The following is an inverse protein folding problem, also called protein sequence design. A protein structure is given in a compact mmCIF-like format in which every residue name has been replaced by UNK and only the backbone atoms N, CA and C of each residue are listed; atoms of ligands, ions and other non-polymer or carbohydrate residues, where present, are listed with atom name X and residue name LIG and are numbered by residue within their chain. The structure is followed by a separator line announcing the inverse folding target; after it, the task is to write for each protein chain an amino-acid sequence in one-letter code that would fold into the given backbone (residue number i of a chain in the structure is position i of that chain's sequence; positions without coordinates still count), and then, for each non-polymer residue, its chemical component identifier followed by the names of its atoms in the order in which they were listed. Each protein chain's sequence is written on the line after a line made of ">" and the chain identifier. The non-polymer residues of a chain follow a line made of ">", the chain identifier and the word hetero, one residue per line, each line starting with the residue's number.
data_IF_132925649424
#
_entry.id   IF_132925649424
#
_cell.length_a   1.000
_cell.length_b   1.000
_cell.length_c   1.000
_cell.angle_alpha   90.00
_cell.angle_beta   90.00
_cell.angle_gamma   90.00
#
_symmetry.space_group_name_H-M   'P 1'
#
loop_
_entity.id
_entity.type
_entity.pdbx_description
1 polymer ?
#
# COMPACT_ATOMS: atom_id res chain seq x y z
N UNK A 1 -20.87 -20.42 -16.45
CA UNK A 1 -21.29 -19.74 -15.34
C UNK A 1 -20.13 -20.06 -14.24
N UNK A 2 -19.56 -19.77 -13.39
CA UNK A 2 -18.57 -19.85 -12.46
C UNK A 2 -19.85 -20.06 -10.95
N UNK A 3 -19.65 -20.94 -9.62
CA UNK A 3 -20.28 -21.07 -8.98
C UNK A 3 -20.01 -19.98 -7.87
N UNK A 4 -20.40 -19.64 -6.67
CA UNK A 4 -19.87 -18.99 -5.97
C UNK A 4 -18.47 -19.97 -5.13
N UNK A 5 -18.22 -21.19 -5.31
CA UNK A 5 -17.14 -21.21 -4.81
C UNK A 5 -15.74 -21.32 -5.69
N UNK A 6 -16.13 -21.19 -7.03
CA UNK A 6 -15.38 -21.00 -7.84
C UNK A 6 -14.60 -19.69 -7.87
N UNK A 7 -15.37 -18.51 -7.78
CA UNK A 7 -15.40 -17.01 -7.26
C UNK A 7 -14.14 -16.94 -5.93
N UNK A 8 -14.54 -17.63 -4.67
CA UNK A 8 -14.00 -17.29 -3.66
C UNK A 8 -12.20 -17.91 -4.01
N UNK A 9 -12.14 -19.08 -4.72
CA UNK A 9 -10.78 -19.43 -5.11
C UNK A 9 -10.27 -18.95 -6.02
N UNK A 10 -10.80 -17.82 -6.42
CA UNK A 10 -9.97 -16.70 -7.97
C UNK A 10 -9.87 -15.54 -6.89
N UNK A 11 -10.56 -15.25 -5.52
CA UNK A 11 -10.09 -14.46 -5.08
C UNK A 11 -8.98 -14.88 -4.46
N UNK A 12 -8.64 -16.17 -3.65
CA UNK A 12 -7.55 -16.27 -2.76
C UNK A 12 -6.33 -16.70 -3.57
N UNK A 13 -6.63 -16.04 -5.30
CA UNK A 13 -5.30 -15.88 -6.22
C UNK A 13 -4.83 -14.72 -6.13
N UNK A 14 -5.41 -13.69 -5.68
CA UNK A 14 -4.70 -12.07 -6.26
C UNK A 14 -5.39 -11.64 -7.21
N UNK A 15 -6.54 -12.47 -7.52
CA UNK A 15 -7.03 -11.57 -9.03
C UNK A 15 -8.18 -10.74 -8.61
N UNK A 16 -8.30 -9.74 -9.30
CA UNK A 16 -9.80 -8.48 -9.29
C UNK A 16 -10.53 -9.17 -10.16
N UNK A 17 -11.29 -9.78 -9.54
CA UNK A 17 -11.74 -10.46 -10.84
C UNK A 17 -13.43 -10.06 -10.50
N UNK A 18 -13.88 -8.83 -11.05
CA UNK A 18 -15.20 -8.26 -11.39
C UNK A 18 -15.80 -9.10 -12.09
N UNK A 19 -16.56 -10.30 -11.63
CA UNK A 19 -17.82 -11.03 -11.82
C UNK A 19 -19.30 -10.76 -11.83
N UNK A 20 -19.94 -10.15 -12.34
CA UNK A 20 -21.33 -10.01 -11.94
C UNK A 20 -22.04 -11.30 -12.35
N UNK A 21 -21.92 -11.99 -11.13
CA UNK A 21 -23.57 -13.44 -10.78
C UNK A 21 -24.70 -12.61 -11.41
N UNK A 22 -25.65 -12.82 -12.46
CA UNK A 22 -26.68 -12.46 -12.61
C UNK A 22 -27.77 -12.32 -11.53
N UNK A 23 -27.19 -12.38 -10.11
CA UNK A 23 -27.89 -12.35 -8.80
C UNK A 23 -27.57 -11.95 -7.97
N UNK A 24 -26.45 -10.72 -8.45
CA UNK A 24 -25.88 -10.24 -7.68
C UNK A 24 -25.88 -8.65 -7.40
N UNK A 25 -26.84 -8.06 -6.59
CA UNK A 25 -27.38 -6.80 -6.88
C UNK A 25 -26.21 -5.48 -6.33
N UNK A 26 -25.07 -5.66 -5.68
CA UNK A 26 -23.88 -4.91 -5.69
C UNK A 26 -22.93 -5.48 -5.01
N UNK A 27 -21.81 -6.12 -5.86
CA UNK A 27 -20.27 -6.15 -6.13
C UNK A 27 -19.54 -5.55 -5.38
N UNK A 28 -19.44 -4.25 -5.27
CA UNK A 28 -18.21 -3.04 -5.18
C UNK A 28 -18.98 -1.74 -5.09
N UNK A 29 -18.87 -0.91 -4.36
CA UNK A 29 -19.93 1.01 -4.74
C UNK A 29 -18.85 0.89 -5.16
N UNK A 30 -19.50 1.91 -6.08
CA UNK A 30 -18.85 2.81 -7.59
C UNK A 30 -17.57 3.14 -7.05
N UNK A 31 -17.51 4.26 -6.12
CA UNK A 31 -16.29 4.80 -5.29
C UNK A 31 -14.85 3.96 -5.10
N UNK A 32 -15.22 2.42 -4.90
CA UNK A 32 -14.10 2.08 -5.39
C UNK A 32 -13.12 1.57 -6.55
N UNK A 33 -14.34 1.31 -7.58
CA UNK A 33 -13.52 1.28 -8.98
C UNK A 33 -12.19 1.80 -8.98
N UNK A 34 -12.11 2.93 -9.09
CA UNK A 34 -10.86 4.09 -9.34
C UNK A 34 -9.99 3.41 -8.05
N UNK A 35 -9.88 3.42 -7.30
CA UNK A 35 -9.00 2.62 -6.28
C UNK A 35 -8.77 1.68 -6.50
N UNK A 36 -8.98 0.79 -6.78
CA UNK A 36 -8.77 -0.85 -7.55
C UNK A 36 -8.28 -0.40 -8.68
N UNK A 37 -8.27 0.29 -9.73
CA UNK A 37 -7.55 0.40 -11.13
C UNK A 37 -6.40 1.31 -10.66
N UNK A 38 -6.55 1.95 -9.63
CA UNK A 38 -5.31 2.45 -9.59
C UNK A 38 -4.12 1.62 -9.02
N UNK A 39 -4.49 0.76 -8.08
CA UNK A 39 -3.37 -0.33 -7.24
C UNK A 39 -3.36 -1.12 -8.53
N UNK A 40 -4.15 -1.73 -9.35
CA UNK A 40 -3.68 -2.43 -10.44
C UNK A 40 -3.00 -1.70 -11.15
N UNK A 41 -2.68 -0.66 -11.50
CA UNK A 41 -1.32 0.27 -12.17
C UNK A 41 -0.30 0.40 -11.31
N UNK A 42 0.03 0.77 -10.00
CA UNK A 42 0.72 0.36 -9.40
C UNK A 42 1.54 -0.43 -9.44
N UNK A 43 0.75 -1.85 -9.21
CA UNK A 43 1.12 -3.50 -9.60
C UNK A 43 2.01 -3.74 -10.88
N UNK A 44 1.50 -3.15 -11.73
CA UNK A 44 1.52 -3.35 -13.15
C UNK A 44 2.91 -2.20 -13.40
N UNK A 45 2.89 -1.17 -12.98
CA UNK A 45 4.44 -0.02 -13.15
C UNK A 45 5.80 -1.13 -12.65
N UNK A 46 5.66 -1.94 -11.47
CA UNK A 46 6.45 -2.70 -10.67
C UNK A 46 6.85 -3.61 -11.52
N UNK A 47 6.07 -4.43 -11.93
CA UNK A 47 6.16 -5.56 -12.50
C UNK A 47 6.57 -5.47 -14.39
N UNK A 48 6.57 -4.12 -14.98
CA UNK A 48 6.93 -3.56 -16.44
C UNK A 48 8.42 -2.99 -16.16
N UNK A 49 8.81 -3.01 -14.91
CA UNK A 49 10.22 -2.57 -14.07
C UNK A 49 11.11 -3.80 -13.68
N UNK A 50 10.09 -5.15 -13.85
CA UNK A 50 10.65 -6.08 -13.58
C UNK A 50 11.19 -6.49 -11.95
N UNK A 51 10.60 -5.43 -11.34
CA UNK A 51 10.49 -5.41 -9.52
C UNK A 51 10.06 -6.44 -8.40
N UNK A 52 8.95 -6.67 -9.25
CA UNK A 52 8.01 -7.18 -8.29
C UNK A 52 8.28 -9.04 -8.30
N UNK A 53 8.55 -9.40 -7.23
CA UNK A 53 8.36 -10.62 -6.77
C UNK A 53 7.27 -11.07 -5.80
N UNK A 54 6.11 -10.58 -5.47
CA UNK A 54 5.53 -11.05 -5.15
C UNK A 54 4.30 -9.49 -4.63
N UNK A 55 2.79 -9.74 -4.58
CA UNK A 55 2.13 -8.92 -3.99
C UNK A 55 0.65 -9.37 -3.36
N UNK A 56 0.63 -9.03 -2.18
CA UNK A 56 -1.09 -8.81 -1.50
C UNK A 56 -1.59 -7.83 -1.38
N UNK A 57 -2.82 -8.48 -2.18
CA UNK A 57 -4.04 -7.42 -2.27
C UNK A 57 -4.92 -7.34 -0.70
N UNK A 58 -5.51 -6.29 -0.66
CA UNK A 58 -6.34 -5.84 0.51
C UNK A 58 -7.31 -7.06 0.58
N UNK A 59 -8.00 -7.89 0.26
CA UNK A 59 -8.42 -8.84 0.68
C UNK A 59 -7.47 -9.91 1.13
N UNK A 60 -6.69 -10.42 0.35
CA UNK A 60 -5.62 -11.11 1.45
C UNK A 60 -5.23 -10.85 2.28
N UNK A 61 -4.81 -9.85 2.28
CA UNK A 61 -4.37 -8.76 3.88
C UNK A 61 -5.11 -8.72 4.76
N UNK A 62 -6.34 -8.72 4.69
CA UNK A 62 -7.73 -8.56 5.38
C UNK A 62 -8.06 -9.86 5.95
N UNK A 63 -8.03 -10.99 4.92
CA UNK A 63 -7.97 -12.39 5.20
C UNK A 63 -7.34 -13.31 5.97
N UNK A 64 -5.72 -12.99 5.80
CA UNK A 64 -4.66 -12.85 7.07
C UNK A 64 -4.93 -12.46 8.32
N UNK A 65 -4.99 -11.14 8.22
CA UNK A 65 -5.02 -10.31 9.88
C UNK A 65 -6.35 -11.15 10.40
N UNK A 66 -7.43 -11.67 9.95
CA UNK A 66 -8.37 -12.72 10.85
C UNK A 66 -8.04 -13.29 11.77
N UNK A 67 -6.87 -14.11 10.99
CA UNK A 67 -5.87 -15.22 12.37
C UNK A 67 -5.18 -14.97 13.43
N UNK A 68 -5.15 -13.20 12.74
CA UNK A 68 -3.84 -12.47 14.38
C UNK A 68 -5.25 -12.01 15.20
N UNK A 69 -4.54 -11.15 16.39
CA UNK A 69 -4.93 -10.72 17.67
C UNK A 69 -5.55 -9.35 16.44
N UNK A 70 -6.75 -9.14 17.45
CA UNK A 70 -7.28 -7.59 17.01
C UNK A 70 -6.59 -6.69 17.31
N UNK A 71 -6.27 -5.69 16.00
CA UNK A 71 -5.15 -4.59 16.52
C UNK A 71 -4.22 -4.45 16.28
N UNK A 72 -3.16 -6.15 15.80
CA UNK A 72 -2.04 -6.67 15.53
C UNK A 72 -1.54 -5.94 14.49
N UNK A 73 -2.18 -5.79 12.87
CA UNK A 73 -2.22 -6.04 12.08
C UNK A 73 -3.15 -4.61 11.11
N UNK A 74 -2.66 -3.83 10.54
CA UNK A 74 -3.49 -2.73 9.95
C UNK A 74 -3.90 -3.28 8.63
N UNK A 75 -5.00 -3.04 7.90
CA UNK A 75 -5.55 -3.69 6.62
C UNK A 75 -4.71 -2.39 6.08
N UNK A 76 -3.79 -2.99 5.23
CA UNK A 76 -3.07 -1.96 3.70
C UNK A 76 -4.14 -2.61 2.64
N UNK A 77 -4.22 -1.48 1.71
CA UNK A 77 -4.36 -1.54 -0.20
C UNK A 77 -3.56 -2.46 -0.44
N UNK A 78 -2.62 -2.56 -0.16
CA UNK A 78 -1.43 -3.77 -0.44
C UNK A 78 -0.37 -3.89 0.48
N UNK A 79 0.54 -4.94 0.52
CA UNK A 79 1.57 -4.84 0.65
C UNK A 79 2.53 -6.30 -0.77
N UNK A 80 3.41 -5.16 -1.34
CA UNK A 80 4.26 -5.84 -2.32
C UNK A 80 5.89 -6.33 -1.66
N UNK A 81 6.45 -6.99 -2.48
CA UNK A 81 7.79 -7.51 -2.25
C UNK A 81 8.50 -7.29 -3.70
N UNK A 82 9.22 -6.33 -3.63
CA UNK A 82 10.12 -6.44 -4.88
C UNK A 82 11.73 -6.86 -4.46
N UNK A 83 12.11 -6.90 -5.98
CA UNK A 83 14.16 -7.25 -5.64
C UNK A 83 14.63 -5.60 -5.91
N UNK A 84 15.34 -5.25 -4.89
CA UNK A 84 16.58 -4.28 -5.02
C UNK A 84 18.09 -4.54 -5.04
N UNK A 85 18.46 -4.70 -6.18
CA UNK A 85 20.04 -5.36 -6.19
C UNK A 85 20.03 -7.15 -5.74
N UNK A 86 19.17 -7.79 -6.16
CA UNK A 86 18.81 -8.74 -5.51
C UNK A 86 18.76 -9.30 -4.25
N UNK A 87 18.30 -8.01 -3.46
CA UNK A 87 17.70 -8.28 -2.15
C UNK A 87 15.99 -7.91 -2.01
N UNK A 88 15.27 -9.02 -1.52
CA UNK A 88 13.54 -8.79 -1.39
C UNK A 88 13.62 -7.92 -0.23
N UNK A 89 12.93 -6.75 -0.51
CA UNK A 89 12.49 -6.07 0.21
C UNK A 89 10.72 -5.96 0.62
N UNK A 90 10.00 -6.06 1.43
CA UNK A 90 8.50 -6.24 1.53
C UNK A 90 8.40 -4.62 2.49
N UNK A 91 7.39 -4.07 1.78
CA UNK A 91 6.88 -2.97 2.19
C UNK A 91 5.41 -2.76 1.75
N UNK A 92 4.57 -1.87 2.82
CA UNK A 92 3.17 -2.17 2.49
C UNK A 92 2.98 -0.56 1.74
N UNK A 93 1.44 -0.63 0.87
CA UNK A 93 1.35 0.49 0.33
C UNK A 93 -0.24 0.72 0.61
N UNK A 94 0.11 2.45 0.39
CA UNK A 94 -1.37 2.99 0.98
C UNK A 94 -2.06 4.50 -0.42
N UNK A 95 -2.81 4.05 -1.41
CA UNK A 95 -2.92 4.67 -2.52
C UNK A 95 -3.93 5.86 -1.41
N UNK A 96 -3.77 7.26 -1.23
CA UNK A 96 -4.36 8.05 -0.83
C UNK A 96 -5.26 9.23 -2.28
N UNK A 97 -6.31 8.85 -2.43
CA UNK A 97 -6.85 10.23 -3.67
C UNK A 97 -7.71 11.19 -2.97
N UNK A 98 -8.00 11.13 -2.08
CA UNK A 98 -8.99 11.82 -1.41
C UNK A 98 -8.79 12.33 0.64
N UNK A 99 -8.21 13.54 0.71
CA UNK A 99 -7.68 13.62 2.07
C UNK A 99 -8.70 13.05 3.07
N UNK A 100 -8.80 12.19 4.27
CA UNK A 100 -9.08 11.85 4.93
C UNK A 100 -8.92 13.01 6.11
N UNK A 101 -9.95 13.28 7.60
CA UNK A 101 -10.30 14.32 8.28
C UNK A 101 -8.84 14.02 9.35
N UNK A 102 -8.10 14.35 9.89
CA UNK A 102 -6.94 14.82 10.83
C UNK A 102 -7.43 13.64 12.11
N UNK A 103 -8.38 13.82 12.53
CA UNK A 103 -9.06 12.39 13.74
C UNK A 103 -8.77 10.93 13.28
N UNK A 104 -8.77 10.56 11.80
CA UNK A 104 -8.92 9.42 11.44
C UNK A 104 -7.09 9.26 11.11
N UNK A 105 -6.22 10.65 10.34
CA UNK A 105 -4.77 10.11 10.59
C UNK A 105 -4.37 9.61 11.66
N UNK A 106 -4.87 10.47 13.17
CA UNK A 106 -4.22 10.36 14.21
C UNK A 106 -4.75 8.41 14.83
N UNK A 107 -5.65 8.10 14.52
CA UNK A 107 -6.27 6.49 14.31
C UNK A 107 -5.12 5.85 13.51
N UNK A 108 -4.60 6.17 12.36
CA UNK A 108 -4.15 5.20 11.08
C UNK A 108 -3.11 5.31 12.03
N UNK A 109 -2.16 6.76 12.51
CA UNK A 109 -0.37 6.71 13.07
C UNK A 109 -0.53 5.46 14.16
N UNK A 110 -1.72 5.35 15.06
CA UNK A 110 -1.80 4.67 16.22
C UNK A 110 -1.41 3.42 15.66
N UNK A 111 -2.09 2.70 14.61
CA UNK A 111 -2.78 1.39 14.22
C UNK A 111 -0.93 1.36 13.73
N UNK A 112 -0.82 2.20 12.59
CA UNK A 112 1.10 2.03 12.24
C UNK A 112 2.35 1.73 13.18
N UNK A 113 1.68 2.23 14.39
CA UNK A 113 2.49 2.21 15.63
C UNK A 113 2.70 0.79 16.51
N UNK A 114 1.88 0.68 16.15
CA UNK A 114 1.64 -0.86 16.75
C UNK A 114 1.48 -1.70 15.63
N UNK A 115 1.55 -1.69 14.68
CA UNK A 115 1.61 -2.95 13.45
C UNK A 115 2.76 -3.57 13.40
N UNK A 116 3.23 -4.84 13.62
CA UNK A 116 4.47 -5.51 13.48
C UNK A 116 4.57 -6.37 12.02
N UNK A 117 3.53 -5.99 10.91
CA UNK A 117 3.39 -6.89 9.82
C UNK A 117 4.65 -6.49 8.94
N UNK A 118 4.10 -5.28 8.96
CA UNK A 118 5.63 -4.15 8.06
C UNK A 118 6.32 -3.04 8.42
N UNK A 119 7.56 -3.47 7.81
CA UNK A 119 8.46 -1.89 8.69
C UNK A 119 8.35 -0.58 7.84
N UNK A 120 8.10 -0.77 6.55
CA UNK A 120 8.05 0.27 6.12
C UNK A 120 6.81 0.47 5.15
N UNK A 121 5.87 1.70 5.48
CA UNK A 121 4.49 2.25 4.81
C UNK A 121 5.46 3.02 3.51
N UNK A 122 4.59 2.59 2.34
CA UNK A 122 4.61 4.13 1.23
C UNK A 122 3.37 4.27 0.98
N UNK A 123 3.34 5.50 1.28
CA UNK A 123 2.09 6.48 0.74
C UNK A 123 2.11 6.68 -0.65
N UNK A 124 0.95 6.33 -1.93
CA UNK A 124 1.41 6.81 -2.72
C UNK A 124 -0.28 8.14 -2.72
N UNK A 125 0.02 9.22 -3.47
CA UNK A 125 -0.46 10.48 -3.06
C UNK A 125 -1.17 11.05 -4.44
N UNK A 126 -2.59 10.69 -4.90
CA UNK A 126 -2.82 11.31 -6.54
C UNK A 126 -2.54 12.36 -6.49
N UNK A 127 -1.76 13.59 -5.98
CA UNK A 127 -1.64 15.09 -6.22
C UNK A 127 -0.64 15.22 -5.18
N UNK A 128 -0.15 16.90 -4.95
CA UNK A 128 0.80 17.18 -4.72
C UNK A 128 0.17 17.99 -3.16
N UNK A 129 -1.17 18.46 -3.28
CA UNK A 129 -1.80 19.23 -1.75
C UNK A 129 -2.45 17.73 -1.03
N UNK A 130 -2.32 16.32 -1.87
CA UNK A 130 -2.97 15.12 -1.05
C UNK A 130 -1.20 14.85 -0.22
N UNK A 131 -0.60 14.99 -1.11
CA UNK A 131 1.05 14.49 -0.11
C UNK A 131 1.17 15.54 0.44
N UNK A 132 1.22 17.14 1.04
CA UNK A 132 1.44 17.99 1.50
C UNK A 132 0.98 17.40 3.26
N UNK A 133 -0.80 17.35 2.69
CA UNK A 133 -1.63 17.03 3.74
C UNK A 133 -1.11 15.83 4.58
N UNK A 134 -0.72 14.27 3.68
CA UNK A 134 -0.13 13.44 4.23
C UNK A 134 1.10 13.51 5.20
N UNK A 135 1.93 14.42 4.86
CA UNK A 135 3.12 14.71 4.97
C UNK A 135 2.69 15.43 6.68
N UNK A 136 2.21 16.61 6.65
CA UNK A 136 1.58 17.36 7.77
C UNK A 136 0.83 16.41 9.12
N UNK A 137 0.16 15.29 8.49
CA UNK A 137 -0.82 14.49 9.18
C UNK A 137 -0.30 13.04 9.63
N UNK A 138 1.07 12.70 8.91
CA UNK A 138 1.55 11.54 9.23
C UNK A 138 2.91 11.79 10.25
N UNK A 139 3.28 13.18 10.71
CA UNK A 139 4.69 13.33 11.40
C UNK A 139 4.86 13.18 12.55
N UNK A 140 3.33 12.61 13.23
CA UNK A 140 3.61 11.70 14.33
C UNK A 140 3.31 10.57 14.52
N UNK A 141 3.83 9.66 13.46
CA UNK A 141 4.15 8.26 13.28
C UNK A 141 5.54 7.82 13.73
N UNK A 142 5.75 7.12 14.46
CA UNK A 142 7.16 6.64 14.32
C UNK A 142 7.52 5.57 13.45
N UNK A 143 6.57 4.64 12.71
CA UNK A 143 6.54 3.78 12.21
C UNK A 143 7.77 4.38 10.57
N UNK A 144 8.25 3.57 9.86
CA UNK A 144 9.15 4.23 8.67
C UNK A 144 7.95 4.43 7.50
N UNK A 145 7.83 5.72 7.22
CA UNK A 145 6.61 6.31 6.28
C UNK A 145 7.50 7.04 5.23
N UNK A 146 7.35 6.92 3.83
CA UNK A 146 7.69 7.24 2.67
C UNK A 146 6.22 7.79 2.06
N UNK A 147 6.59 9.44 1.49
CA UNK A 147 5.33 9.54 0.86
C UNK A 147 5.57 10.04 -0.63
N UNK A 148 5.19 9.82 -1.90
CA UNK A 148 5.46 9.39 -3.02
C UNK A 148 3.79 10.33 -4.35
N UNK A 149 4.09 10.76 -4.84
CA UNK A 149 3.63 10.91 -5.92
C UNK A 149 2.99 9.37 -7.02
N UNK A 150 2.09 8.92 -6.81
CA UNK A 150 1.33 7.55 -7.62
C UNK A 150 2.40 8.18 -9.14
N UNK A 151 1.90 9.16 -9.97
CA UNK A 151 2.07 9.35 -11.23
C UNK A 151 4.21 9.05 -11.21
N UNK A 152 4.66 9.85 -10.29
CA UNK A 152 6.33 9.56 -10.65
C UNK A 152 6.85 8.32 -9.83
N UNK A 153 6.09 7.67 -9.09
CA UNK A 153 6.10 6.13 -8.54
C UNK A 153 6.11 5.21 -9.92
N UNK A 154 4.69 5.42 -10.47
CA UNK A 154 4.58 4.48 -11.80
C UNK A 154 5.33 4.46 -13.26
N UNK A 155 6.23 5.88 -12.83
CA UNK A 155 6.96 5.97 -13.93
C UNK A 155 8.65 5.30 -14.26
N UNK A 156 9.01 5.46 -12.51
CA UNK A 156 10.34 4.89 -12.21
C UNK A 156 9.98 4.63 -10.47
N UNK A 157 9.54 3.19 -10.45
CA UNK A 157 9.48 2.88 -9.14
C UNK A 157 10.46 3.31 -7.82
N UNK A 158 11.36 3.21 -8.41
CA UNK A 158 13.05 2.98 -7.51
C UNK A 158 13.95 4.49 -7.35
N UNK A 159 13.51 5.52 -8.74
CA UNK A 159 13.92 6.78 -8.69
C UNK A 159 13.12 7.98 -8.19
N UNK A 160 11.74 7.25 -7.60
CA UNK A 160 10.75 8.33 -7.28
C UNK A 160 10.92 8.79 -5.88
N UNK A 161 10.73 10.37 -6.34
CA UNK A 161 10.90 11.18 -5.57
C UNK A 161 10.16 10.90 -4.06
N UNK A 162 11.03 10.36 -2.77
CA UNK A 162 9.76 10.11 -1.64
C UNK A 162 10.31 10.52 -0.31
N UNK A 163 9.34 11.75 -0.10
CA UNK A 163 9.49 11.79 1.02
C UNK A 163 9.76 11.50 2.48
N UNK A 164 10.14 11.25 3.44
CA UNK A 164 10.69 10.51 4.09
C UNK A 164 10.14 11.08 5.35
N UNK A 165 8.93 10.66 6.55
CA UNK A 165 8.88 11.12 7.89
C UNK A 165 9.60 10.76 8.97
N UNK A 166 9.81 12.26 9.48
CA UNK A 166 10.71 11.92 10.82
C UNK A 166 10.95 13.45 10.97
N UNK A 167 11.62 13.59 12.41
CA UNK A 167 12.00 14.80 12.56
C UNK A 167 12.47 15.59 11.73
N UNK A 168 13.02 15.30 10.61
CA UNK A 168 14.10 15.98 9.60
C UNK A 168 13.83 15.08 8.67
N UNK A 169 12.49 15.76 7.58
CA UNK A 169 11.70 15.88 6.62
C UNK A 169 12.95 15.52 5.09
N UNK A 170 13.17 14.82 4.94
CA UNK A 170 13.82 14.41 4.02
C UNK A 170 13.50 13.58 2.41
N UNK A 171 13.91 14.52 1.37
CA UNK A 171 13.57 14.01 0.05
C UNK A 171 14.69 12.87 -0.68
N UNK A 172 14.28 11.73 -0.46
CA UNK A 172 15.25 10.55 -0.93
C UNK A 172 14.61 9.91 -2.40
N UNK A 173 15.31 9.00 -3.15
CA UNK A 173 14.49 8.05 -4.25
C UNK A 173 14.09 6.62 -3.01
N UNK A 174 12.98 6.19 -3.91
CA UNK A 174 12.18 5.36 -2.97
C UNK A 174 13.13 4.04 -3.01
N UNK A 175 14.01 4.21 -3.32
CA UNK A 175 15.09 2.85 -3.08
C UNK A 175 15.42 3.00 -2.04
N UNK A 176 16.40 4.49 -1.40
CA UNK A 176 16.94 4.74 -0.39
C UNK A 176 15.92 4.86 0.80
N UNK A 177 14.80 4.96 0.84
CA UNK A 177 13.85 4.56 1.67
C UNK A 177 14.11 2.83 1.91
N UNK A 178 13.86 2.23 1.35
CA UNK A 178 14.22 0.63 1.38
C UNK A 178 15.04 0.43 2.06
N UNK A 179 16.83 1.23 1.29
CA UNK A 179 17.67 0.77 2.47
C UNK A 179 17.36 0.64 3.69
N UNK A 180 17.38 -0.45 4.22
CA UNK A 180 17.44 -0.27 5.66
C UNK A 180 18.98 0.35 6.03
N UNK A 181 19.43 1.14 7.07
CA UNK A 181 20.37 1.20 7.84
C UNK A 181 20.83 -0.19 8.79
N UNK A 182 21.34 -0.76 8.15
CA UNK A 182 21.69 -2.39 8.90
C UNK A 182 23.11 -1.34 9.38
N UNK A 183 22.78 -0.66 10.58
CA UNK A 183 23.93 0.13 11.56
C UNK A 183 23.75 -0.67 12.75
N UNK A 184 24.29 -2.32 12.93
CA UNK A 184 25.24 -2.19 14.16
C UNK A 184 24.29 -2.14 15.95
N UNK A 185 24.22 -3.51 16.21
CA UNK A 185 23.78 -3.78 17.61
C UNK A 185 23.44 -4.75 18.04
#
# INVERSE_FOLDING_TARGET
>A
MITGMGLRVLESRGHSLIALPSTAEQIIHHSQVPHAIELTRIRLALLKHGLLRSWLSDLEIVSRNTVLEPGTAKDFDAVAEILVNGVPQTFAIEYERTPKGGARYREICRMLDHDRTVDIVLYLASERNVLYLLAEEMRAAKKRIGITLCDSFRQNPLEANTLVIGEDSDIVPFRALLANETAVG
#
